data_IF_086167827475
#
_entry.id   IF_086167827475
#
_cell.length_a   1.000
_cell.length_b   1.000
_cell.length_c   1.000
_cell.angle_alpha   90.00
_cell.angle_beta   90.00
_cell.angle_gamma   90.00
#
_symmetry.space_group_name_H-M   'P 1'
#
loop_
_entity.id
_entity.type
_entity.pdbx_description
1 polymer ?
#
# COMPACT_ATOMS: atom_id res chain seq x y z
N UNK A 1 8.19 -21.87 5.60
CA UNK A 1 8.49 -21.30 4.19
C UNK A 1 7.62 -20.02 3.77
N UNK A 2 8.11 -19.01 4.31
CA UNK A 2 7.63 -17.28 3.71
C UNK A 2 7.76 -17.61 2.07
N UNK A 3 6.57 -17.83 1.14
CA UNK A 3 6.71 -17.71 0.18
C UNK A 3 6.65 -16.44 -0.40
N UNK A 4 7.57 -15.89 -1.06
CA UNK A 4 7.53 -14.58 -1.61
C UNK A 4 8.53 -13.32 -1.15
N UNK A 5 9.83 -13.46 -1.60
CA UNK A 5 10.83 -12.42 -1.71
C UNK A 5 11.33 -11.18 -0.98
N UNK A 6 10.55 -11.70 0.22
CA UNK A 6 10.67 -10.83 1.66
C UNK A 6 10.90 -11.30 2.98
N UNK A 7 12.91 -11.45 3.15
CA UNK A 7 13.13 -12.25 4.00
C UNK A 7 13.27 -11.26 5.43
N UNK A 8 12.64 -11.80 6.40
CA UNK A 8 12.70 -10.80 7.42
C UNK A 8 13.51 -12.01 8.46
N UNK A 9 15.03 -11.95 8.98
CA UNK A 9 15.40 -12.96 10.38
C UNK A 9 15.91 -11.85 11.61
N UNK A 10 16.21 -12.53 12.28
CA UNK A 10 16.47 -11.88 13.59
C UNK A 10 18.31 -12.64 13.98
N UNK A 11 19.31 -11.65 13.69
CA UNK A 11 20.48 -11.95 13.94
C UNK A 11 21.09 -11.18 14.93
N UNK A 12 21.53 -11.90 16.39
CA UNK A 12 22.17 -11.62 17.14
C UNK A 12 21.48 -10.17 17.91
N UNK A 13 19.91 -10.77 17.92
CA UNK A 13 19.24 -9.59 18.64
C UNK A 13 18.67 -7.59 17.80
N UNK A 14 19.33 -8.24 16.38
CA UNK A 14 19.00 -7.58 15.33
C UNK A 14 17.99 -7.82 14.63
N UNK A 15 17.12 -6.99 14.01
CA UNK A 15 15.98 -7.36 12.99
C UNK A 15 16.71 -6.77 11.33
N UNK A 16 16.70 -8.05 10.96
CA UNK A 16 17.47 -7.52 9.79
C UNK A 16 16.41 -8.20 8.38
N UNK A 17 16.30 -7.10 7.58
CA UNK A 17 15.18 -7.13 6.65
C UNK A 17 15.85 -7.01 5.27
N UNK A 18 15.35 -7.46 4.54
CA UNK A 18 15.43 -7.31 2.81
C UNK A 18 14.64 -6.78 1.92
N UNK A 19 14.56 -6.15 1.24
CA UNK A 19 13.73 -6.18 0.07
C UNK A 19 13.98 -5.58 -1.44
N UNK A 20 13.26 -5.75 -2.34
CA UNK A 20 13.63 -5.12 -3.51
C UNK A 20 13.01 -3.59 -3.89
N UNK A 21 13.63 -2.68 -3.98
CA UNK A 21 12.79 -1.69 -4.89
C UNK A 21 13.09 -1.27 -6.32
N UNK A 22 11.75 -1.81 -6.96
CA UNK A 22 11.88 -1.51 -8.29
C UNK A 22 11.89 -0.19 -8.97
N UNK A 23 12.58 0.66 -9.46
CA UNK A 23 12.62 2.03 -10.14
C UNK A 23 12.51 2.00 -11.57
N UNK A 24 11.25 2.03 -12.10
CA UNK A 24 10.66 2.72 -13.18
C UNK A 24 10.47 4.34 -13.60
N UNK A 25 11.48 4.62 -14.68
CA UNK A 25 10.96 6.16 -15.09
C UNK A 25 10.26 5.71 -16.30
N UNK A 26 9.31 6.76 -16.12
CA UNK A 26 8.27 7.27 -17.53
C UNK A 26 8.55 7.86 -18.26
N UNK A 27 9.85 8.02 -18.61
CA UNK A 27 9.66 9.40 -20.37
C UNK A 27 8.67 9.26 -21.02
N UNK A 28 7.44 9.39 -21.21
CA UNK A 28 6.26 9.94 -22.14
C UNK A 28 5.22 9.05 -22.09
N UNK A 29 3.98 10.33 -21.94
CA UNK A 29 2.47 9.93 -22.59
C UNK A 29 1.47 9.81 -20.53
N UNK A 30 0.31 10.56 -20.62
CA UNK A 30 -0.31 10.13 -19.32
C UNK A 30 -1.22 9.29 -19.85
N UNK A 31 -0.57 7.77 -19.56
CA UNK A 31 -1.64 6.51 -19.64
C UNK A 31 -1.99 6.44 -17.94
N UNK A 32 -2.57 7.51 -17.23
CA UNK A 32 -3.30 7.02 -16.19
C UNK A 32 -3.23 5.71 -15.43
N UNK A 33 -2.35 5.56 -15.16
CA UNK A 33 -2.41 4.12 -14.56
C UNK A 33 -3.61 3.59 -13.73
N UNK A 34 -4.46 2.55 -14.28
CA UNK A 34 -5.47 2.05 -13.07
C UNK A 34 -5.44 2.78 -11.86
N UNK A 35 -5.86 3.79 -11.22
CA UNK A 35 -5.91 3.55 -9.73
C UNK A 35 -6.58 2.22 -9.11
N UNK A 36 -5.53 1.82 -8.80
CA UNK A 36 -5.94 -0.03 -8.43
C UNK A 36 -6.65 0.20 -6.37
N UNK A 37 -7.89 0.94 -6.44
CA UNK A 37 -8.41 1.10 -5.36
C UNK A 37 -7.80 0.35 -4.62
N UNK A 38 -7.95 -1.52 -4.60
CA UNK A 38 -7.16 -2.38 -3.60
C UNK A 38 -6.29 -1.60 -2.96
N UNK A 39 -5.54 -0.58 -2.93
CA UNK A 39 -4.62 -0.14 -2.40
C UNK A 39 -4.45 0.50 -1.51
N UNK A 40 -6.09 1.31 -1.42
CA UNK A 40 -6.16 1.48 0.01
C UNK A 40 -7.46 0.98 0.56
N UNK A 41 -7.87 -0.68 0.55
CA UNK A 41 -8.45 -0.99 0.99
C UNK A 41 -7.60 -1.44 2.60
N UNK A 42 -8.67 -1.21 3.81
CA UNK A 42 -7.95 -1.28 4.68
C UNK A 42 -8.09 -3.21 5.05
N UNK A 43 -6.67 -3.51 5.77
CA UNK A 43 -6.90 -4.85 5.90
C UNK A 43 -7.92 -5.22 6.94
N UNK A 44 -8.62 -4.05 7.80
CA UNK A 44 -9.07 -4.23 8.82
C UNK A 44 -10.67 -4.23 8.61
N UNK A 45 -11.54 -5.00 8.59
CA UNK A 45 -13.12 -4.76 8.49
C UNK A 45 -13.56 -3.27 8.68
N UNK A 46 -12.90 -2.65 9.15
CA UNK A 46 -13.55 -1.58 10.30
C UNK A 46 -13.42 -0.18 9.05
N UNK A 47 -14.30 -0.55 7.73
CA UNK A 47 -14.65 0.59 6.65
C UNK A 47 -15.62 1.74 7.56
N UNK A 48 -14.90 2.63 8.07
CA UNK A 48 -16.27 3.53 8.63
C UNK A 48 -16.54 5.54 7.90
N UNK A 49 -15.44 5.41 6.66
CA UNK A 49 -15.82 6.13 5.45
C UNK A 49 -15.45 5.63 3.96
N UNK A 50 -16.09 6.69 3.54
CA UNK A 50 -16.15 6.09 1.80
C UNK A 50 -15.51 7.19 1.16
N UNK A 51 -14.07 7.20 0.37
CA UNK A 51 -13.49 8.08 -0.51
C UNK A 51 -13.83 7.95 -1.91
N UNK A 52 -14.53 9.26 -2.31
CA UNK A 52 -15.00 9.28 -3.61
C UNK A 52 -13.56 10.11 -4.29
N UNK A 53 -13.31 9.38 -5.14
CA UNK A 53 -12.50 9.54 -6.19
C UNK A 53 -12.81 9.44 -7.71
N UNK A 54 -13.27 10.85 -8.23
CA UNK A 54 -13.74 10.82 -9.71
C UNK A 54 -15.34 10.11 -9.74
N UNK A 55 -15.82 9.15 -10.20
CA UNK A 55 -17.33 8.52 -10.22
C UNK A 55 -17.00 7.10 -9.25
N UNK A 56 -15.59 6.73 -8.24
CA UNK A 56 -15.33 5.69 -7.96
C UNK A 56 -15.53 5.59 -6.36
N UNK A 57 -16.59 4.79 -6.03
CA UNK A 57 -16.55 5.16 -4.54
C UNK A 57 -16.02 3.57 -3.44
N UNK A 58 -15.02 4.07 -2.22
CA UNK A 58 -14.13 2.98 -2.23
C UNK A 58 -14.64 3.31 -0.56
N UNK A 59 -14.77 2.32 0.50
CA UNK A 59 -15.42 2.04 1.76
C UNK A 59 -13.71 2.15 2.28
N UNK A 60 -13.25 2.49 3.06
CA UNK A 60 -11.98 2.65 3.86
C UNK A 60 -11.85 2.96 5.32
N UNK A 61 -11.30 2.78 6.41
CA UNK A 61 -11.07 3.07 7.53
C UNK A 61 -10.36 4.21 7.52
N UNK A 62 -10.97 5.23 8.53
CA UNK A 62 -10.41 6.70 9.17
C UNK A 62 -8.50 6.44 9.68
N UNK A 63 -8.90 5.27 10.40
CA UNK A 63 -7.92 5.46 11.46
C UNK A 63 -6.53 4.79 10.39
N UNK A 64 -6.55 3.74 9.62
CA UNK A 64 -5.91 2.86 8.47
C UNK A 64 -5.56 4.10 7.67
N UNK A 65 -5.55 5.72 7.41
CA UNK A 65 -5.32 6.76 6.43
C UNK A 65 -4.94 7.43 7.19
N UNK A 66 -4.92 7.35 8.89
CA UNK A 66 -4.52 8.55 9.78
C UNK A 66 -3.32 8.03 9.61
N UNK A 67 -3.02 6.87 10.06
CA UNK A 67 -1.70 6.29 10.08
C UNK A 67 -0.14 6.10 9.45
N UNK A 68 -1.25 6.07 7.76
CA UNK A 68 -0.54 5.27 6.55
C UNK A 68 -0.36 7.22 5.69
N UNK A 69 -0.91 7.50 6.02
CA UNK A 69 -1.16 9.22 5.13
C UNK A 69 -1.34 10.46 5.78
N UNK A 70 -0.26 11.02 6.27
CA UNK A 70 0.05 12.32 7.08
C UNK A 70 -0.24 13.08 5.94
N UNK A 71 -1.18 14.17 6.44
CA UNK A 71 -1.71 15.34 5.45
C UNK A 71 -1.80 16.46 6.20
#
# INVERSE_FOLDING_TARGET
MLKDGNSICVINNTIAMEFSINIASSEGGQELMPIELSNFRSPIDHNNVTLIIRDKKLPVSKDYLAVHSPV
#
